data_IF_746790213535
#
_entry.id   IF_746790213535
#
_cell.length_a   1.000
_cell.length_b   1.000
_cell.length_c   1.000
_cell.angle_alpha   90.00
_cell.angle_beta   90.00
_cell.angle_gamma   90.00
#
_symmetry.space_group_name_H-M   'P 1'
#
loop_
_entity.id
_entity.type
_entity.pdbx_description
1 polymer ?
#
# COMPACT_ATOMS: atom_id res chain seq x y z
N UNK A 1 19.83 -3.62 -13.79
CA UNK A 1 18.82 -3.63 -12.52
C UNK A 1 18.38 -5.26 -12.75
N UNK A 2 18.38 -6.16 -11.68
CA UNK A 2 17.52 -7.26 -11.90
C UNK A 2 16.16 -7.01 -12.39
N UNK A 3 15.95 -8.12 -13.62
CA UNK A 3 14.21 -8.35 -13.77
C UNK A 3 13.45 -8.13 -13.03
N UNK A 4 13.89 -8.85 -11.55
CA UNK A 4 12.90 -9.41 -10.42
C UNK A 4 12.62 -7.79 -9.88
N UNK A 5 12.99 -6.62 -9.65
CA UNK A 5 13.55 -5.15 -8.94
C UNK A 5 12.06 -4.75 -10.24
N UNK A 6 12.46 -4.44 -11.65
CA UNK A 6 11.84 -4.11 -12.56
C UNK A 6 9.85 -4.55 -12.58
N UNK A 7 9.98 -5.84 -11.76
CA UNK A 7 8.78 -6.30 -11.54
C UNK A 7 7.93 -5.87 -10.15
N UNK A 8 9.34 -5.69 -9.48
CA UNK A 8 8.42 -5.23 -8.11
C UNK A 8 8.51 -3.19 -8.58
N UNK A 9 9.14 -2.57 -9.28
CA UNK A 9 8.85 -1.56 -9.68
C UNK A 9 7.51 -1.46 -10.32
N UNK A 10 7.36 -1.67 -11.13
CA UNK A 10 5.70 -2.39 -12.41
C UNK A 10 4.66 -2.34 -11.51
N UNK A 11 4.63 -3.23 -10.32
CA UNK A 11 3.50 -3.60 -9.69
C UNK A 11 3.66 -2.31 -8.52
N UNK A 12 4.24 -1.76 -8.31
CA UNK A 12 4.23 -0.48 -7.41
C UNK A 12 3.53 0.62 -7.89
N UNK A 13 3.47 1.00 -9.13
CA UNK A 13 3.55 2.06 -10.16
C UNK A 13 1.84 1.17 -10.75
N UNK A 14 1.80 0.20 -11.01
CA UNK A 14 0.59 -0.79 -11.10
C UNK A 14 -0.66 -0.18 -9.42
N UNK A 15 -0.19 -0.74 -8.59
CA UNK A 15 -0.98 -1.06 -7.27
C UNK A 15 -1.07 1.11 -6.57
N UNK A 16 -0.49 1.62 -7.27
CA UNK A 16 -0.54 3.24 -6.83
C UNK A 16 -1.58 3.73 -7.65
N UNK A 17 -1.47 3.06 -9.27
CA UNK A 17 -2.86 4.05 -9.96
C UNK A 17 -3.82 3.05 -10.29
N UNK A 18 -4.27 1.88 -10.06
CA UNK A 18 -5.34 0.96 -10.04
C UNK A 18 -6.08 1.27 -8.94
N UNK A 19 -5.73 1.14 -7.56
CA UNK A 19 -7.15 1.77 -6.53
C UNK A 19 -7.09 2.85 -6.23
N UNK A 20 -6.34 3.87 -6.71
CA UNK A 20 -6.38 5.46 -6.42
C UNK A 20 -7.92 5.77 -7.55
N UNK A 21 -7.47 4.90 -8.67
CA UNK A 21 -8.69 5.14 -10.41
C UNK A 21 -10.00 5.19 -9.33
N UNK A 22 -10.39 3.95 -9.01
CA UNK A 22 -11.50 3.29 -8.20
C UNK A 22 -12.00 4.42 -7.08
N UNK A 23 -10.77 5.04 -6.47
CA UNK A 23 -11.08 5.67 -5.32
C UNK A 23 -11.59 7.04 -5.67
N UNK A 24 -11.16 7.79 -6.55
CA UNK A 24 -11.39 9.14 -7.40
C UNK A 24 -12.72 8.72 -7.95
N UNK A 25 -12.86 7.82 -8.64
CA UNK A 25 -14.36 7.74 -9.18
C UNK A 25 -15.08 7.63 -8.23
N UNK A 26 -15.22 7.00 -7.16
CA UNK A 26 -16.45 7.21 -6.27
C UNK A 26 -16.74 8.10 -5.55
N UNK A 27 -15.39 8.98 -5.09
CA UNK A 27 -15.66 9.90 -4.62
C UNK A 27 -15.86 11.17 -5.43
N UNK A 28 -15.94 11.10 -6.93
CA UNK A 28 -16.90 11.99 -7.99
C UNK A 28 -18.05 11.84 -7.89
N UNK A 29 -18.26 10.32 -8.23
CA UNK A 29 -19.68 9.91 -8.66
C UNK A 29 -20.50 10.17 -6.89
N UNK A 30 -20.56 10.12 -5.90
CA UNK A 30 -21.09 10.19 -4.39
C UNK A 30 -21.06 11.62 -3.68
N UNK A 31 -19.90 12.07 -4.60
CA UNK A 31 -19.43 13.46 -3.60
C UNK A 31 -19.61 13.43 -2.17
N UNK A 32 -19.55 12.24 -1.63
CA UNK A 32 -18.94 12.26 0.18
C UNK A 32 -17.33 12.59 0.12
N UNK A 33 -16.41 12.61 -0.94
CA UNK A 33 -15.13 12.53 -0.27
C UNK A 33 -14.23 11.62 0.26
N UNK A 34 -13.46 11.65 1.41
CA UNK A 34 -13.29 10.76 1.95
C UNK A 34 -14.06 10.07 2.88
N UNK A 35 -14.71 10.43 3.15
CA UNK A 35 -15.84 10.13 4.00
C UNK A 35 -16.64 9.09 3.49
N UNK A 36 -17.60 9.58 2.08
CA UNK A 36 -18.27 8.20 1.45
C UNK A 36 -17.33 7.17 0.97
N UNK A 37 -15.96 7.04 0.94
CA UNK A 37 -14.97 5.91 0.61
C UNK A 37 -14.93 5.35 2.21
N UNK A 38 -14.87 5.92 2.96
CA UNK A 38 -14.84 4.82 4.44
C UNK A 38 -16.60 3.97 4.69
N UNK A 39 -17.52 4.85 4.46
CA UNK A 39 -18.86 4.79 4.36
C UNK A 39 -19.10 3.63 3.54
N UNK A 40 -18.75 2.91 2.05
CA UNK A 40 -18.59 2.35 1.49
C UNK A 40 -17.93 1.47 1.36
N UNK A 41 -16.80 1.41 2.79
CA UNK A 41 -15.74 0.23 2.56
C UNK A 41 -16.56 -1.01 3.66
N UNK A 42 -17.67 -0.15 4.52
CA UNK A 42 -18.53 -0.46 5.29
C UNK A 42 -19.87 -0.88 5.14
N UNK A 43 -20.10 -0.65 3.94
CA UNK A 43 -21.87 -0.95 3.19
C UNK A 43 -22.34 -2.42 3.63
N UNK A 44 -21.25 -3.31 3.80
CA UNK A 44 -21.72 -4.39 3.67
C UNK A 44 -20.28 -5.56 4.25
N UNK A 45 -20.93 -7.16 4.86
CA UNK A 45 -19.98 -7.78 5.74
C UNK A 45 -18.95 -7.80 3.99
N UNK A 46 -18.84 -8.18 2.86
CA UNK A 46 -17.87 -8.52 2.18
C UNK A 46 -16.44 -7.42 1.84
N UNK A 47 -17.46 -6.23 1.71
CA UNK A 47 -16.09 -5.04 1.68
C UNK A 47 -15.24 -4.47 3.33
N UNK A 48 -16.71 -4.82 3.91
CA UNK A 48 -16.46 -4.85 5.76
C UNK A 48 -14.95 -5.83 5.70
N UNK A 49 -15.21 -7.00 5.19
CA UNK A 49 -13.46 -8.01 5.51
C UNK A 49 -12.55 -7.42 5.11
N UNK A 50 -12.95 -6.71 3.52
CA UNK A 50 -11.67 -6.66 2.65
C UNK A 50 -10.76 -5.73 3.72
N UNK A 51 -11.81 -4.41 4.13
CA UNK A 51 -11.23 -3.46 5.12
C UNK A 51 -10.75 -3.68 5.93
N UNK A 52 -10.75 -4.88 6.88
CA UNK A 52 -10.12 -5.67 7.27
C UNK A 52 -8.87 -6.30 7.21
N UNK A 53 -9.05 -7.39 6.20
CA UNK A 53 -7.65 -7.28 5.66
C UNK A 53 -6.71 -6.87 5.05
N UNK A 54 -7.11 -5.65 4.40
CA UNK A 54 -6.15 -4.77 4.34
C UNK A 54 -5.28 -4.00 5.65
N UNK A 55 -6.22 -4.21 6.67
CA UNK A 55 -6.04 -3.18 7.85
C UNK A 55 -4.92 -3.89 8.29
N UNK A 56 -5.11 -5.67 8.46
CA UNK A 56 -4.36 -6.46 9.16
C UNK A 56 -2.46 -6.78 8.22
N UNK A 57 -3.14 -6.51 7.44
CA UNK A 57 -1.65 -6.36 6.27
C UNK A 57 -1.06 -5.30 6.05
N UNK A 58 -1.26 -3.93 6.70
CA UNK A 58 -0.85 -2.51 6.79
C UNK A 58 -0.15 -2.81 8.03
N UNK A 59 -1.28 -3.51 8.96
CA UNK A 59 -0.35 -3.64 10.57
C UNK A 59 1.03 -4.72 10.42
N UNK A 60 0.55 -5.63 9.67
CA UNK A 60 1.90 -6.50 9.37
C UNK A 60 3.04 -6.17 9.02
N UNK A 61 3.14 -5.29 7.57
CA UNK A 61 4.22 -5.06 7.09
C UNK A 61 4.65 -3.84 7.63
N UNK A 62 3.93 -3.06 8.23
CA UNK A 62 4.56 -1.89 9.23
C UNK A 62 5.31 -2.51 9.94
N UNK A 63 5.16 -3.31 10.97
CA UNK A 63 5.97 -3.78 12.30
C UNK A 63 7.02 -4.85 10.79
N UNK A 64 6.67 -5.12 10.40
CA UNK A 64 8.34 -6.02 9.13
C UNK A 64 9.15 -4.83 8.86
N UNK A 65 8.71 -4.16 8.23
CA UNK A 65 9.25 -2.68 8.08
C UNK A 65 10.34 -2.18 8.98
N UNK A 66 9.17 -1.87 10.25
CA UNK A 66 9.91 -0.86 11.14
C UNK A 66 11.43 -2.49 12.09
N UNK A 67 11.22 -3.66 12.15
CA UNK A 67 12.13 -4.30 12.83
C UNK A 67 12.93 -4.60 11.69
N UNK A 68 12.92 -5.02 9.99
CA UNK A 68 14.09 -5.10 9.19
C UNK A 68 14.68 -3.87 9.33
N UNK A 69 13.96 -2.58 9.70
CA UNK A 69 14.91 -1.35 9.52
C UNK A 69 15.59 -1.01 10.68
N UNK A 70 15.39 -1.57 11.76
CA UNK A 70 16.03 -1.59 13.00
C UNK A 70 17.33 -2.48 12.77
N UNK A 71 17.18 -3.33 12.49
CA UNK A 71 18.68 -4.84 12.61
C UNK A 71 19.20 -4.50 10.91
N UNK A 72 18.77 -3.79 10.02
CA UNK A 72 19.90 -3.66 8.89
C UNK A 72 20.33 -2.15 8.94
N UNK A 73 19.99 -1.50 9.67
CA UNK A 73 19.54 0.17 9.73
C UNK A 73 19.42 0.85 7.79
N UNK A 74 18.63 -0.25 7.27
CA UNK A 74 18.26 0.39 6.16
C UNK A 74 16.86 1.55 6.23
N UNK A 75 17.67 2.65 6.88
CA UNK A 75 16.54 4.02 6.79
C UNK A 75 15.78 4.48 5.98
N UNK A 76 15.86 3.70 4.39
CA UNK A 76 15.54 4.11 2.91
C UNK A 76 14.32 3.30 3.20
N UNK A 77 13.81 1.98 3.48
CA UNK A 77 12.35 1.59 3.62
C UNK A 77 11.98 1.95 4.25
N UNK A 78 11.78 2.88 5.12
CA UNK A 78 10.87 3.70 5.74
C UNK A 78 9.68 4.11 4.92
N UNK A 79 10.15 4.67 4.07
CA UNK A 79 9.56 5.33 2.87
C UNK A 79 8.35 4.22 2.52
N UNK A 80 8.64 3.15 2.55
CA UNK A 80 7.11 2.50 2.01
C UNK A 80 6.39 2.64 3.05
N UNK A 81 6.25 2.93 4.32
CA UNK A 81 4.99 3.16 5.10
C UNK A 81 4.44 4.34 4.85
N UNK A 82 4.76 5.65 4.47
CA UNK A 82 3.83 6.43 3.90
C UNK A 82 3.52 5.73 2.86
N UNK A 83 4.38 5.26 1.73
CA UNK A 83 3.35 4.77 0.33
C UNK A 83 2.44 3.74 0.61
N UNK A 84 2.64 3.50 1.61
CA UNK A 84 1.44 1.82 2.44
C UNK A 84 -0.18 2.73 2.59
N UNK A 85 0.06 3.86 3.81
CA UNK A 85 -0.80 4.11 3.98
C UNK A 85 -1.68 5.55 2.51
N UNK A 86 -0.49 6.35 2.09
CA UNK A 86 -1.04 7.09 1.68
C UNK A 86 -1.80 6.93 0.01
N UNK A 87 -0.91 6.00 -0.71
CA UNK A 87 -1.20 5.34 -1.43
C UNK A 87 -2.14 4.12 -1.81
N UNK A 88 -1.70 3.69 -0.93
CA UNK A 88 -2.41 1.99 -0.32
C UNK A 88 -1.02 0.77 -0.33
N UNK A 89 -1.46 -0.11 0.23
CA UNK A 89 -0.73 -1.37 0.47
C UNK A 89 -0.62 -2.11 -0.52
N UNK A 90 -1.28 -1.96 -2.04
CA UNK A 90 -0.73 -2.49 -3.07
C UNK A 90 0.89 -1.70 -3.97
N UNK A 91 0.91 -0.78 -3.54
CA UNK A 91 2.08 -0.07 -3.65
C UNK A 91 3.03 -0.19 -2.82
N UNK A 92 2.84 -0.07 -1.55
CA UNK A 92 3.83 -0.15 -0.47
C UNK A 92 4.28 -1.47 -0.28
N UNK A 93 4.09 -2.39 -0.30
CA UNK A 93 4.59 -3.78 -0.81
C UNK A 93 5.71 -3.40 -1.72
N UNK A 94 5.21 -3.75 -2.62
CA UNK A 94 6.71 -4.13 -4.15
C UNK A 94 7.52 -2.74 -4.08
N UNK A 95 6.94 -1.34 -3.30
CA UNK A 95 7.95 -0.46 -3.19
C UNK A 95 8.95 -1.26 -2.13
N UNK A 96 8.46 -1.81 -1.10
CA UNK A 96 9.17 -2.25 0.06
C UNK A 96 10.18 -3.31 -0.35
N UNK A 97 9.56 -4.09 -1.17
CA UNK A 97 10.44 -5.07 -2.01
C UNK A 97 11.73 -4.67 -3.04
N UNK A 98 11.63 -3.20 -3.65
CA UNK A 98 12.46 -2.89 -4.69
C UNK A 98 13.20 -2.30 -3.84
N UNK A 99 13.21 -1.33 -2.61
CA UNK A 99 13.58 -0.79 -1.77
C UNK A 99 14.88 -1.94 -0.91
N UNK A 100 14.37 -2.94 -0.39
CA UNK A 100 15.31 -3.91 0.11
C UNK A 100 16.11 -4.57 -0.72
N UNK A 101 15.74 -4.89 -1.92
CA UNK A 101 17.01 -5.66 -2.62
C UNK A 101 17.72 -5.05 -3.85
N UNK A 102 17.92 -3.91 -3.32
CA UNK A 102 19.22 -2.72 -3.52
C UNK A 102 20.08 -3.45 -3.19
N UNK A 103 21.44 -3.69 -4.09
CA UNK A 103 22.66 -4.61 -3.46
C UNK A 103 23.25 -3.10 -3.08
N UNK A 104 23.93 -3.54 -1.99
CA UNK A 104 24.67 -2.25 -1.10
C UNK A 104 25.62 -1.53 -2.06
#
# INVERSE_FOLDING_TARGET
MSPLRMIYLALAVWGALHPMYWFVVHMRETGGGLRGLIDAWYVNAATTGLAWDLTITAVALTLWILAETLARRNWLALIAIPASFCIGLSCGLPLYLFLRTRAP
#
